data_IF_103707558770
#
_entry.id   IF_103707558770
#
_cell.length_a   1.000
_cell.length_b   1.000
_cell.length_c   1.000
_cell.angle_alpha   90.00
_cell.angle_beta   90.00
_cell.angle_gamma   90.00
#
_symmetry.space_group_name_H-M   'P 1'
#
loop_
_entity.id
_entity.type
_entity.pdbx_description
1 polymer ?
#
# COMPACT_ATOMS: atom_id res chain seq x y z
N UNK A 1 0.38 16.11 -8.89
CA UNK A 1 -0.35 15.25 -9.03
C UNK A 1 -0.60 14.08 -7.47
N UNK A 2 -1.78 13.41 -7.24
CA UNK A 2 -2.22 12.64 -6.21
C UNK A 2 -1.78 11.46 -6.22
N UNK A 3 -2.05 11.05 -7.92
CA UNK A 3 -1.62 9.42 -7.87
C UNK A 3 -0.40 9.32 -7.88
N UNK A 4 0.39 10.02 -8.54
CA UNK A 4 1.89 10.00 -8.38
C UNK A 4 2.45 9.58 -7.23
N UNK A 5 2.30 11.20 -6.23
CA UNK A 5 2.53 10.82 -5.19
C UNK A 5 2.24 9.57 -4.05
N UNK A 6 1.04 8.99 -4.35
CA UNK A 6 0.74 7.68 -3.83
C UNK A 6 1.74 6.51 -4.15
N UNK A 7 1.97 6.46 -5.93
CA UNK A 7 2.69 5.25 -6.18
C UNK A 7 4.16 5.85 -5.56
N UNK A 8 4.92 6.82 -5.01
CA UNK A 8 5.73 7.03 -4.55
C UNK A 8 5.51 6.11 -2.98
N UNK A 9 5.08 6.96 -2.48
CA UNK A 9 5.31 5.86 -1.04
C UNK A 9 4.69 4.40 -1.07
N UNK A 10 4.22 3.91 -2.37
CA UNK A 10 4.60 2.37 -2.48
C UNK A 10 6.26 2.21 -2.75
N UNK A 11 7.08 2.36 -3.86
CA UNK A 11 7.94 2.42 -3.76
C UNK A 11 8.50 2.79 -2.64
N UNK A 12 8.56 3.49 -2.23
CA UNK A 12 9.30 3.87 -0.76
C UNK A 12 9.69 2.45 0.30
N UNK A 13 8.05 2.24 0.39
CA UNK A 13 8.23 1.08 1.25
C UNK A 13 8.81 -0.31 0.54
N UNK A 14 8.71 -0.54 -0.83
CA UNK A 14 9.76 -1.36 -1.41
C UNK A 14 11.11 -1.83 -0.93
N UNK A 15 11.36 -0.19 -1.53
CA UNK A 15 12.83 0.29 -0.86
C UNK A 15 13.38 -0.15 0.67
N UNK A 16 12.19 0.28 1.56
CA UNK A 16 12.75 -0.16 3.16
C UNK A 16 12.22 -1.80 3.45
N UNK A 17 12.02 -2.48 2.15
CA UNK A 17 11.38 -4.37 2.06
C UNK A 17 10.89 -4.45 3.25
N UNK A 18 9.35 -4.16 3.29
CA UNK A 18 8.74 -3.92 3.89
C UNK A 18 7.51 -4.60 2.93
N UNK A 19 7.26 -4.36 1.59
CA UNK A 19 6.28 -5.01 0.88
C UNK A 19 7.24 -5.39 -0.38
N UNK A 20 6.28 -5.90 -1.50
CA UNK A 20 6.60 -5.98 -2.76
C UNK A 20 5.42 -6.38 -3.58
N UNK A 21 5.43 -5.12 -4.22
CA UNK A 21 4.05 -4.51 -5.08
C UNK A 21 3.89 -6.31 -6.06
N UNK A 22 3.38 -6.61 -6.98
CA UNK A 22 3.46 -7.65 -8.05
C UNK A 22 2.28 -6.50 -9.33
N UNK A 23 1.27 -5.91 -8.41
CA UNK A 23 0.04 -5.37 -9.00
C UNK A 23 -0.38 -4.62 -8.70
N UNK A 24 -0.55 -3.18 -8.97
CA UNK A 24 -1.18 -1.97 -7.83
C UNK A 24 -1.91 -0.91 -9.18
N UNK A 25 -3.32 -1.33 -8.99
CA UNK A 25 -4.11 -0.71 -9.73
C UNK A 25 -4.73 0.37 -8.85
N UNK A 26 -5.00 1.78 -9.06
CA UNK A 26 -5.61 2.89 -8.69
C UNK A 26 -6.43 3.12 -9.02
N UNK A 27 -7.95 2.80 -9.09
CA UNK A 27 -9.26 2.99 -9.53
C UNK A 27 -9.66 4.83 -8.93
N UNK A 28 -10.87 5.62 -9.17
CA UNK A 28 -11.19 6.62 -8.37
C UNK A 28 -11.83 6.42 -7.11
N UNK A 29 -12.29 5.25 -6.59
CA UNK A 29 -12.97 4.93 -5.21
C UNK A 29 -12.27 4.10 -4.42
N UNK A 30 -10.94 2.95 -5.00
CA UNK A 30 -10.89 2.12 -4.10
C UNK A 30 -9.56 1.58 -5.14
N UNK A 31 -8.63 0.56 -4.59
CA UNK A 31 -7.50 0.34 -4.98
C UNK A 31 -7.23 -1.34 -4.42
N UNK A 32 -6.91 -2.22 -5.94
CA UNK A 32 -6.35 -3.09 -5.75
C UNK A 32 -4.76 -3.28 -5.92
N UNK A 33 -3.86 -4.49 -4.75
CA UNK A 33 -2.88 -5.00 -4.65
C UNK A 33 -2.72 -5.87 -5.14
N UNK A 34 -1.77 -6.62 -5.38
CA UNK A 34 -1.09 -7.91 -5.54
C UNK A 34 0.41 -7.68 -4.93
N UNK A 35 0.34 -7.96 -3.38
CA UNK A 35 1.69 -7.51 -2.43
C UNK A 35 2.31 -9.07 -2.01
N UNK A 36 3.56 -8.96 -2.13
CA UNK A 36 4.18 -9.90 -1.13
C UNK A 36 5.11 -9.07 -0.08
N UNK A 37 5.15 -10.14 0.81
CA UNK A 37 5.63 -9.48 2.58
C UNK A 37 6.82 -10.20 2.90
N UNK A 38 7.72 -9.40 3.86
CA UNK A 38 8.99 -10.20 4.36
C UNK A 38 8.40 -11.28 5.39
N UNK A 39 9.15 -12.23 5.66
CA UNK A 39 9.20 -13.54 6.33
C UNK A 39 9.23 -13.42 7.50
N UNK A 40 10.38 -11.98 8.21
CA UNK A 40 10.17 -11.22 9.40
C UNK A 40 8.68 -11.84 10.54
N UNK A 41 8.05 -11.67 9.81
CA UNK A 41 6.82 -11.81 10.61
C UNK A 41 5.68 -10.88 11.19
N UNK A 42 6.05 -9.58 10.83
CA UNK A 42 5.45 -8.26 11.24
C UNK A 42 3.71 -8.57 10.13
N UNK A 43 2.81 -8.83 11.43
CA UNK A 43 1.68 -8.58 10.31
C UNK A 43 0.99 -7.84 9.62
N UNK A 44 1.13 -8.68 8.66
CA UNK A 44 0.35 -7.79 6.70
C UNK A 44 -0.50 -6.62 7.24
N UNK A 45 -1.56 -6.57 8.20
CA UNK A 45 -2.08 -5.82 8.44
C UNK A 45 -2.02 -4.53 9.20
N UNK A 46 -0.84 -4.56 9.83
CA UNK A 46 0.39 -3.46 10.54
C UNK A 46 0.64 -2.85 9.64
N UNK A 47 1.07 -3.31 8.44
CA UNK A 47 2.21 -2.71 7.20
C UNK A 47 0.95 -2.01 6.56
N UNK A 48 0.04 -2.82 6.31
CA UNK A 48 -1.12 -2.09 5.25
C UNK A 48 -1.73 -0.79 6.27
N UNK A 49 -2.50 -1.32 7.77
CA UNK A 49 -2.90 -0.04 8.23
C UNK A 49 -1.64 1.05 8.83
N UNK A 50 -0.58 0.88 8.68
CA UNK A 50 0.30 2.07 8.83
C UNK A 50 0.33 2.78 8.00
N UNK A 51 0.52 2.08 6.26
CA UNK A 51 0.53 2.98 5.13
C UNK A 51 -0.52 3.50 4.92
N UNK A 52 -1.80 2.35 5.11
CA UNK A 52 -3.51 3.86 5.28
C UNK A 52 -3.43 5.40 6.07
N UNK A 53 -2.98 5.19 7.58
CA UNK A 53 -2.92 6.06 8.54
C UNK A 53 -1.98 7.38 7.86
N UNK A 54 -0.63 6.78 7.39
CA UNK A 54 0.32 7.23 6.79
C UNK A 54 -0.37 8.60 5.62
N UNK A 55 -0.97 7.84 4.38
CA UNK A 55 -1.25 8.19 3.40
C UNK A 55 -2.19 9.36 3.19
N UNK A 56 -3.49 9.23 4.81
CA UNK A 56 -4.42 9.95 4.94
C UNK A 56 -4.09 11.10 5.56
N UNK A 57 -3.00 11.24 6.67
CA UNK A 57 -2.23 12.40 6.92
C UNK A 57 -1.22 13.12 5.98
N UNK A 58 -0.47 12.40 5.47
CA UNK A 58 0.63 13.38 4.36
C UNK A 58 0.11 13.86 3.12
N UNK A 59 -1.18 12.82 2.41
CA UNK A 59 -1.40 13.00 1.20
C UNK A 59 -3.17 13.76 1.35
N UNK A 60 -3.67 13.64 2.23
CA UNK A 60 -4.83 14.07 2.43
C UNK A 60 -5.94 13.15 1.81
N UNK A 61 -5.48 11.77 1.31
CA UNK A 61 -6.48 10.41 0.98
C UNK A 61 -7.16 9.76 2.41
N UNK A 62 -8.23 10.26 2.78
CA UNK A 62 -9.20 9.87 3.63
C UNK A 62 -9.38 8.42 3.48
N UNK A 63 -9.92 7.78 2.45
CA UNK A 63 -10.71 6.58 2.26
C UNK A 63 -10.45 5.86 0.83
N UNK A 64 -9.06 5.05 0.73
CA UNK A 64 -8.81 4.48 -0.23
C UNK A 64 -9.46 2.91 0.01
N UNK A 65 -10.19 2.38 0.04
CA UNK A 65 -10.62 0.73 -0.16
C UNK A 65 -9.58 -0.29 -0.49
N UNK A 66 -8.97 -0.85 -0.03
CA UNK A 66 -8.11 -1.76 -0.46
C UNK A 66 -8.45 -2.88 -0.41
N UNK A 67 -8.65 -3.52 -1.61
CA UNK A 67 -9.13 -4.78 -1.81
C UNK A 67 -7.45 -5.70 -2.29
N UNK A 68 -7.05 -6.52 -1.09
CA UNK A 68 -5.61 -6.88 -1.22
C UNK A 68 -5.96 -8.91 -1.33
N UNK A 69 -5.63 -9.22 -2.60
CA UNK A 69 -5.29 -10.37 -2.80
C UNK A 69 -4.06 -10.87 -2.34
N UNK A 70 -3.83 -11.47 -1.38
CA UNK A 70 -2.35 -12.25 -1.22
C UNK A 70 -2.43 -13.75 -2.36
N UNK A 71 -1.40 -14.03 -2.69
CA UNK A 71 -0.98 -15.13 -2.93
C UNK A 71 0.74 -15.63 -2.19
N UNK A 72 0.41 -17.08 -1.84
CA UNK A 72 0.95 -17.72 -0.96
C UNK A 72 2.34 -17.80 -1.30
#
# INVERSE_FOLDING_TARGET
>A
DASARLFETVRHRQEKFLWWPYLFLLMPDHLHALLSFPPSGKPLKLVVSKWKEWTAKELGIVRIGLKMTLHP
#
